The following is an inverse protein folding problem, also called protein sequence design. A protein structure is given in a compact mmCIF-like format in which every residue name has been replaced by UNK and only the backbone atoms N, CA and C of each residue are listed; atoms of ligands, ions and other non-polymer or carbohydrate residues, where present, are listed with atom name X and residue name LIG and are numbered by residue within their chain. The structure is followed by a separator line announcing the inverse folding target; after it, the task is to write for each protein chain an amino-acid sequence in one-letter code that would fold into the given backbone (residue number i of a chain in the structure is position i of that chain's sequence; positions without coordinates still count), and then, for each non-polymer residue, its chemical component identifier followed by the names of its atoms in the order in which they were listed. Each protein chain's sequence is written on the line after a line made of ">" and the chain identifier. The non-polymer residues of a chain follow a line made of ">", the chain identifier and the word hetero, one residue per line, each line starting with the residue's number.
data_IF_093433790781
#
_entry.id   IF_093433790781
#
_cell.length_a   1.000
_cell.length_b   1.000
_cell.length_c   1.000
_cell.angle_alpha   90.00
_cell.angle_beta   90.00
_cell.angle_gamma   90.00
#
_symmetry.space_group_name_H-M   'P 1'
#
loop_
_entity.id
_entity.type
_entity.pdbx_description
1 polymer ?
#
# COMPACT_ATOMS: atom_id res chain seq x y z
N UNK A 1 0.67 19.33 48.34
CA UNK A 1 -0.78 18.81 47.44
C UNK A 1 -0.30 17.48 47.48
N UNK A 2 -0.47 16.12 48.58
CA UNK A 2 -1.12 16.45 49.68
C UNK A 2 -2.10 15.15 49.32
N UNK A 3 -1.89 14.12 49.39
CA UNK A 3 -2.61 12.74 50.52
C UNK A 3 -3.41 12.47 49.39
N UNK A 4 -3.78 11.07 49.94
CA UNK A 4 -3.29 9.97 50.77
C UNK A 4 -3.42 8.88 50.15
N UNK A 5 -3.11 7.65 51.28
CA UNK A 5 -2.49 6.50 50.99
C UNK A 5 -3.30 5.56 51.20
N UNK A 6 -3.09 4.38 50.59
CA UNK A 6 -3.88 3.00 50.50
C UNK A 6 -3.47 2.36 52.11
N UNK A 7 -3.94 1.62 52.81
CA UNK A 7 -3.60 0.29 52.58
C UNK A 7 -5.32 -0.64 52.87
N UNK A 8 -4.85 -2.26 52.48
CA UNK A 8 -4.94 -3.46 52.94
C UNK A 8 -5.29 -3.46 54.73
N UNK A 9 -6.12 -4.57 54.46
CA UNK A 9 -6.24 -5.35 55.97
C UNK A 9 -7.15 -6.74 55.59
N UNK A 10 -6.14 -7.73 55.62
CA UNK A 10 -6.48 -9.22 55.88
C UNK A 10 -6.84 -9.33 57.82
N UNK A 11 -7.54 -10.67 58.28
CA UNK A 11 -7.31 -11.48 58.87
C UNK A 11 -8.24 -11.04 60.36
N UNK A 12 -8.83 -12.46 61.18
CA UNK A 12 -9.20 -13.20 62.39
C UNK A 12 -9.78 -12.71 63.09
N UNK A 13 -11.48 -13.46 63.54
CA UNK A 13 -11.69 -14.32 64.82
C UNK A 13 -11.67 -13.82 66.12
N UNK A 14 -12.41 -14.02 66.92
CA UNK A 14 -13.15 -15.00 67.74
C UNK A 14 -13.56 -13.72 68.91
N UNK A 15 -14.88 -14.37 69.53
CA UNK A 15 -15.32 -14.66 71.09
C UNK A 15 -15.98 -12.91 71.38
N UNK A 16 -16.93 -12.76 72.87
CA UNK A 16 -18.20 -14.01 72.75
C UNK A 16 -18.92 -12.91 74.14
N UNK A 17 -19.99 -13.12 74.05
CA UNK A 17 -20.67 -13.12 75.23
C UNK A 17 -22.26 -13.22 74.81
N UNK A 18 -22.98 -14.77 75.85
CA UNK A 18 -24.12 -14.97 75.90
C UNK A 18 -25.24 -14.22 76.90
N UNK A 19 -26.62 -14.20 76.92
CA UNK A 19 -27.42 -14.71 77.80
C UNK A 19 -28.90 -14.49 77.15
N UNK A 20 -29.50 -15.56 76.98
CA UNK A 20 -31.06 -15.89 77.59
C UNK A 20 -32.01 -15.21 77.45
N UNK A 21 -33.37 -15.97 76.98
CA UNK A 21 -34.33 -16.26 77.46
C UNK A 21 -35.42 -16.83 76.53
N UNK A 22 -36.03 -18.17 77.04
CA UNK A 22 -36.76 -18.83 76.85
C UNK A 22 -37.75 -18.50 75.82
N UNK A 23 -38.92 -19.07 75.07
CA UNK A 23 -39.99 -19.32 73.90
C UNK A 23 -40.91 -19.19 74.63
N UNK A 24 -42.15 -19.08 73.74
CA UNK A 24 -43.76 -19.50 73.89
C UNK A 24 -43.47 -20.46 72.46
N UNK A 25 -44.22 -21.78 72.59
CA UNK A 25 -44.65 -23.22 71.77
C UNK A 25 -46.03 -22.33 71.83
N UNK A 26 -46.24 -21.99 70.43
CA UNK A 26 -47.60 -21.73 69.51
C UNK A 26 -47.58 -22.85 68.77
N UNK A 27 -48.64 -24.22 69.36
CA UNK A 27 -49.17 -25.09 68.48
C UNK A 27 -49.68 -24.85 67.00
N UNK A 28 -49.45 -26.31 66.31
CA UNK A 28 -50.10 -26.13 65.04
C UNK A 28 -49.46 -25.80 64.30
N UNK A 29 -49.40 -26.46 62.88
CA UNK A 29 -50.01 -27.83 62.74
C UNK A 29 -48.62 -28.95 61.63
N UNK A 30 -48.58 -29.46 61.90
CA UNK A 30 -47.87 -30.73 61.18
C UNK A 30 -48.68 -31.41 59.69
N UNK A 31 -49.24 -30.62 58.96
CA UNK A 31 -49.55 -30.95 57.72
C UNK A 31 -48.21 -31.44 56.81
N UNK A 32 -48.28 -33.58 56.84
CA UNK A 32 -47.36 -34.16 55.48
C UNK A 32 -48.00 -33.38 54.33
N UNK A 33 -46.79 -33.33 53.56
CA UNK A 33 -47.19 -32.18 52.29
C UNK A 33 -47.73 -32.83 51.38
N UNK A 34 -48.80 -33.35 51.55
CA UNK A 34 -49.70 -33.63 50.57
C UNK A 34 -50.43 -32.31 49.98
N UNK A 35 -50.31 -32.10 48.67
CA UNK A 35 -51.31 -31.48 47.62
C UNK A 35 -50.92 -30.07 47.45
N UNK A 36 -50.09 -29.50 47.66
CA UNK A 36 -49.62 -28.05 46.81
C UNK A 36 -49.24 -29.23 44.98
N UNK A 37 -50.13 -30.05 44.65
CA UNK A 37 -49.61 -30.70 43.24
C UNK A 37 -50.38 -28.57 42.30
N UNK A 38 -49.31 -28.62 41.72
CA UNK A 38 -49.13 -27.37 41.19
C UNK A 38 -50.62 -27.86 39.83
N UNK A 39 -51.17 -27.15 39.66
CA UNK A 39 -52.09 -27.73 38.57
C UNK A 39 -52.19 -27.80 37.11
N UNK A 40 -52.18 -29.15 36.70
CA UNK A 40 -51.48 -29.50 35.34
C UNK A 40 -51.14 -28.47 34.44
N UNK A 41 -52.51 -27.37 34.51
CA UNK A 41 -52.51 -25.98 33.75
C UNK A 41 -51.68 -25.05 33.93
N UNK A 42 -50.83 -24.64 35.14
CA UNK A 42 -50.19 -24.46 35.47
C UNK A 42 -48.50 -25.01 35.02
N UNK A 43 -48.39 -26.13 34.90
CA UNK A 43 -47.11 -26.80 34.69
C UNK A 43 -47.61 -26.74 32.99
N UNK A 44 -47.90 -27.37 32.42
CA UNK A 44 -48.05 -26.95 30.73
C UNK A 44 -47.67 -25.35 30.40
N UNK A 45 -48.20 -24.09 30.93
CA UNK A 45 -47.66 -22.95 31.37
C UNK A 45 -46.60 -22.75 31.00
N UNK A 46 -45.65 -23.70 32.07
CA UNK A 46 -44.16 -23.02 32.72
C UNK A 46 -43.44 -23.88 31.64
N UNK A 47 -43.86 -25.25 31.28
CA UNK A 47 -43.53 -25.96 29.66
C UNK A 47 -43.63 -24.90 28.83
N UNK A 48 -44.38 -24.34 28.36
CA UNK A 48 -44.32 -23.19 27.00
C UNK A 48 -43.40 -22.78 27.54
N UNK A 49 -43.46 -22.01 28.67
CA UNK A 49 -42.41 -20.77 28.51
C UNK A 49 -40.72 -20.95 28.47
N UNK A 50 -40.87 -21.94 29.11
CA UNK A 50 -39.25 -22.44 29.47
C UNK A 50 -39.26 -22.53 27.91
N UNK A 51 -40.06 -23.64 27.19
CA UNK A 51 -39.16 -23.53 25.70
C UNK A 51 -39.85 -22.74 24.58
N UNK A 52 -40.35 -21.76 25.16
CA UNK A 52 -39.95 -20.02 24.88
C UNK A 52 -38.97 -19.36 24.75
N UNK A 53 -38.71 -19.60 25.64
CA UNK A 53 -37.23 -19.29 26.53
C UNK A 53 -35.82 -19.72 25.57
N UNK A 54 -35.80 -21.03 25.94
CA UNK A 54 -35.05 -21.78 25.33
C UNK A 54 -34.77 -21.87 24.12
N UNK A 55 -35.89 -21.65 23.38
CA UNK A 55 -35.98 -21.26 22.32
C UNK A 55 -35.05 -19.50 21.43
N UNK A 56 -35.61 -18.41 22.19
CA UNK A 56 -35.05 -17.24 22.10
C UNK A 56 -33.80 -17.31 22.16
N UNK A 57 -33.20 -18.23 23.64
CA UNK A 57 -31.79 -18.01 23.73
C UNK A 57 -30.81 -18.71 22.63
N UNK A 58 -31.73 -19.85 22.29
CA UNK A 58 -30.89 -20.34 20.95
C UNK A 58 -30.78 -19.42 19.70
N UNK A 59 -31.88 -19.02 19.07
CA UNK A 59 -31.99 -18.18 18.75
C UNK A 59 -31.25 -16.53 18.32
N UNK A 60 -31.30 -15.96 19.79
CA UNK A 60 -30.33 -15.11 20.31
C UNK A 60 -28.73 -15.72 19.72
N UNK A 61 -28.42 -16.79 20.31
CA UNK A 61 -26.81 -17.29 20.65
C UNK A 61 -26.52 -17.45 19.02
N UNK A 62 -27.79 -18.02 17.82
CA UNK A 62 -27.36 -18.38 16.83
C UNK A 62 -27.16 -17.31 15.84
N UNK A 63 -27.79 -15.92 16.50
CA UNK A 63 -27.63 -14.52 15.52
C UNK A 63 -26.19 -13.59 15.90
N UNK A 64 -25.98 -14.04 17.30
CA UNK A 64 -24.77 -13.46 17.83
C UNK A 64 -23.79 -13.93 17.45
N UNK A 65 -23.78 -15.29 17.03
CA UNK A 65 -22.25 -16.64 16.22
C UNK A 65 -22.31 -15.62 14.83
N UNK A 66 -23.69 -15.73 14.30
CA UNK A 66 -23.72 -15.02 12.92
C UNK A 66 -23.41 -13.78 12.34
N UNK A 67 -22.97 -12.81 13.51
CA UNK A 67 -23.21 -11.82 13.59
C UNK A 67 -21.37 -11.17 13.86
N UNK A 68 -20.98 -12.68 14.66
CA UNK A 68 -19.26 -12.15 15.02
C UNK A 68 -18.45 -12.52 13.28
N UNK A 69 -18.83 -13.54 12.98
CA UNK A 69 -18.61 -14.57 11.76
C UNK A 69 -18.67 -13.67 10.64
N UNK A 70 -19.78 -12.70 10.81
CA UNK A 70 -19.89 -11.66 9.56
C UNK A 70 -18.70 -10.65 9.77
N UNK A 71 -18.71 -10.38 10.58
CA UNK A 71 -17.47 -9.19 11.25
C UNK A 71 -15.99 -9.66 10.90
N UNK A 72 -15.64 -10.96 11.37
CA UNK A 72 -14.72 -11.52 10.99
C UNK A 72 -14.22 -11.65 9.98
N UNK A 73 -15.10 -11.82 8.62
CA UNK A 73 -14.89 -11.70 7.43
C UNK A 73 -14.78 -10.47 6.74
N UNK A 74 -15.69 -9.49 7.36
CA UNK A 74 -15.73 -8.03 6.80
C UNK A 74 -14.14 -7.41 6.95
N UNK A 75 -13.87 -7.68 8.73
CA UNK A 75 -12.21 -7.34 9.00
C UNK A 75 -10.90 -8.10 8.23
N UNK A 76 -11.53 -9.42 7.86
CA UNK A 76 -10.20 -9.73 6.95
C UNK A 76 -10.32 -9.61 5.48
N UNK A 77 -11.62 -9.10 5.09
CA UNK A 77 -11.90 -8.51 3.63
C UNK A 77 -10.88 -7.00 3.58
N UNK A 78 -11.81 -6.45 4.75
CA UNK A 78 -10.74 -5.12 4.90
C UNK A 78 -8.95 -4.91 4.96
N UNK A 79 -8.33 -5.99 5.71
CA UNK A 79 -7.09 -6.29 5.61
C UNK A 79 -6.61 -6.56 4.51
N UNK A 80 -7.62 -7.79 3.54
CA UNK A 80 -6.65 -7.58 2.05
C UNK A 80 -6.55 -6.38 1.23
N UNK A 81 -7.81 -5.46 1.26
CA UNK A 81 -7.72 -4.66 0.95
C UNK A 81 -6.50 -3.61 1.22
N UNK A 82 -6.10 -3.31 2.21
CA UNK A 82 -5.71 -2.32 2.91
C UNK A 82 -4.12 -2.85 2.04
N UNK A 83 -3.28 -4.40 2.29
CA UNK A 83 -2.85 -4.80 1.69
C UNK A 83 -2.37 -4.73 0.58
N UNK A 84 -3.32 -4.57 -0.09
CA UNK A 84 -3.43 -4.40 -1.70
C UNK A 84 -3.40 -3.00 -2.16
N UNK A 85 -3.67 -2.06 -1.31
CA UNK A 85 -3.66 -0.87 -1.21
C UNK A 85 -2.24 -0.19 -0.99
N UNK A 86 -1.55 -0.62 -0.40
CA UNK A 86 -0.05 -1.01 0.35
C UNK A 86 0.78 -0.94 -1.05
N UNK A 87 0.73 -2.30 -1.61
CA UNK A 87 1.66 -2.59 -2.22
C UNK A 87 1.29 -1.85 -3.54
N UNK A 88 -0.13 -1.59 -4.14
CA UNK A 88 -0.04 -0.35 -4.94
C UNK A 88 0.72 0.90 -4.82
N UNK A 89 0.36 1.42 -3.85
CA UNK A 89 1.11 3.18 -3.34
C UNK A 89 2.68 2.85 -3.66
N UNK A 90 3.18 1.61 -3.04
CA UNK A 90 4.39 1.60 -2.68
C UNK A 90 4.98 1.46 -4.47
N UNK A 91 4.16 -0.04 -5.62
CA UNK A 91 4.84 0.16 -6.80
C UNK A 91 4.70 1.87 -7.28
N UNK A 92 3.57 2.33 -7.39
CA UNK A 92 3.72 3.56 -7.44
C UNK A 92 4.85 4.76 -7.23
N UNK A 93 4.71 4.65 -5.88
CA UNK A 93 5.81 5.32 -5.17
C UNK A 93 7.62 5.03 -5.80
N UNK A 94 8.01 3.83 -5.99
CA UNK A 94 8.94 3.60 -6.75
C UNK A 94 8.86 4.00 -8.28
N UNK A 95 7.88 4.03 -8.88
CA UNK A 95 8.14 4.39 -10.07
C UNK A 95 7.71 6.05 -9.89
N UNK A 96 7.41 6.67 -9.41
CA UNK A 96 7.54 7.91 -8.99
C UNK A 96 9.07 8.52 -9.13
N UNK A 97 9.39 8.10 -7.80
CA UNK A 97 11.23 8.14 -7.75
C UNK A 97 11.79 7.81 -8.56
N UNK A 98 11.90 6.95 -9.75
CA UNK A 98 12.51 6.59 -10.61
C UNK A 98 11.97 8.06 -11.98
N UNK A 99 11.09 8.28 -12.24
CA UNK A 99 10.72 9.60 -12.72
C UNK A 99 11.48 10.63 -12.56
N UNK A 100 11.40 11.26 -10.64
CA UNK A 100 12.06 12.30 -10.20
C UNK A 100 13.07 12.75 -10.42
N UNK A 101 14.32 11.30 -10.31
CA UNK A 101 15.63 11.20 -10.83
C UNK A 101 16.05 11.06 -12.67
N UNK A 102 14.95 10.87 -13.20
CA UNK A 102 15.43 10.54 -15.03
C UNK A 102 14.75 11.85 -15.26
N UNK A 103 13.59 12.40 -14.66
CA UNK A 103 12.95 13.83 -15.46
C UNK A 103 14.08 15.10 -15.44
N UNK A 104 15.00 15.45 -14.15
CA UNK A 104 15.68 16.26 -14.70
C UNK A 104 16.61 16.34 -15.65
N UNK A 105 17.18 14.76 -15.89
CA UNK A 105 18.47 14.76 -16.56
C UNK A 105 17.97 14.71 -17.95
N UNK A 106 16.75 14.45 -18.32
CA UNK A 106 16.14 14.40 -19.75
C UNK A 106 15.92 15.95 -19.96
N UNK A 107 15.42 16.53 -19.01
CA UNK A 107 15.06 17.90 -19.34
C UNK A 107 15.96 18.78 -19.18
N UNK A 108 17.50 18.81 -18.61
CA UNK A 108 18.25 19.38 -19.47
C UNK A 108 18.97 18.97 -20.21
N UNK A 109 18.98 17.79 -20.83
CA UNK A 109 19.41 17.17 -22.11
C UNK A 109 18.80 18.01 -23.20
N UNK A 110 17.26 17.91 -23.08
CA UNK A 110 16.44 18.12 -23.89
C UNK A 110 17.01 19.97 -24.20
N UNK A 111 16.98 20.63 -23.11
CA UNK A 111 17.45 21.94 -22.85
C UNK A 111 18.74 22.22 -23.57
N UNK A 112 19.94 21.93 -23.38
CA UNK A 112 21.26 21.80 -23.84
C UNK A 112 20.98 21.43 -25.45
N UNK A 113 20.19 20.62 -25.98
CA UNK A 113 19.52 20.42 -27.69
C UNK A 113 18.91 21.58 -27.89
N UNK A 114 17.69 21.91 -27.30
CA UNK A 114 17.19 23.33 -27.81
C UNK A 114 18.43 24.74 -27.90
N UNK A 115 19.09 24.88 -26.80
CA UNK A 115 20.20 26.21 -26.80
C UNK A 115 20.97 26.05 -27.81
N UNK A 116 21.55 24.19 -28.53
CA UNK A 116 22.08 24.13 -30.12
C UNK A 116 21.14 24.69 -31.49
N UNK A 117 20.09 24.95 -30.80
CA UNK A 117 18.84 25.16 -32.24
C UNK A 117 18.88 26.94 -32.72
N UNK A 118 18.79 26.55 -34.05
CA UNK A 118 18.61 28.31 -34.34
C UNK A 118 17.76 29.30 -33.87
N UNK A 119 18.29 30.52 -33.48
CA UNK A 119 16.84 31.61 -32.69
C UNK A 119 15.99 31.30 -33.60
N UNK A 120 15.33 31.01 -34.44
CA UNK A 120 14.12 30.83 -35.68
C UNK A 120 13.52 30.01 -34.45
N UNK A 121 13.93 28.81 -34.54
CA UNK A 121 13.30 27.84 -34.06
C UNK A 121 13.04 28.16 -32.39
N UNK A 122 14.00 28.55 -31.76
CA UNK A 122 14.03 28.76 -30.07
C UNK A 122 12.83 29.46 -29.74
N UNK A 123 12.62 30.52 -30.59
CA UNK A 123 12.17 31.84 -30.62
C UNK A 123 10.33 31.46 -30.57
N UNK A 124 10.21 29.93 -30.71
CA UNK A 124 8.68 29.04 -31.09
C UNK A 124 8.47 28.10 -30.01
N UNK A 125 9.70 28.17 -29.20
CA UNK A 125 9.61 27.67 -27.77
C UNK A 125 8.76 28.18 -26.45
N UNK A 126 7.49 28.17 -26.43
CA UNK A 126 6.42 28.40 -25.89
C UNK A 126 6.70 29.14 -24.21
N UNK A 127 7.73 27.86 -23.53
CA UNK A 127 8.26 28.58 -22.28
C UNK A 127 8.51 27.77 -21.48
N UNK A 128 10.06 27.97 -20.96
CA UNK A 128 11.14 27.05 -20.27
C UNK A 128 10.47 26.54 -18.93
N UNK A 129 9.45 26.46 -18.53
CA UNK A 129 9.14 25.56 -17.53
C UNK A 129 8.00 24.39 -17.88
N UNK A 130 8.14 24.33 -19.01
CA UNK A 130 7.28 23.22 -19.60
C UNK A 130 7.21 22.15 -18.79
N UNK A 131 6.26 21.33 -18.69
CA UNK A 131 6.85 19.69 -18.26
C UNK A 131 7.50 19.12 -19.25
N UNK A 132 8.28 17.76 -18.82
CA UNK A 132 9.22 16.98 -19.63
C UNK A 132 8.94 16.47 -20.68
N UNK A 133 7.50 15.90 -20.64
CA UNK A 133 7.01 15.46 -21.70
C UNK A 133 6.39 15.96 -22.72
N UNK A 134 6.00 17.57 -22.46
CA UNK A 134 5.65 18.61 -23.60
C UNK A 134 7.02 18.61 -24.11
N UNK A 135 7.72 19.52 -23.55
CA UNK A 135 8.86 19.82 -23.83
C UNK A 135 9.45 18.72 -24.77
N UNK A 136 9.52 17.24 -24.69
CA UNK A 136 9.87 16.37 -25.50
C UNK A 136 8.62 16.48 -26.49
N UNK A 137 7.99 16.31 -26.61
CA UNK A 137 6.52 16.51 -27.54
C UNK A 137 6.97 17.40 -28.51
N UNK A 138 6.84 18.86 -28.30
CA UNK A 138 7.85 19.92 -28.80
C UNK A 138 8.69 19.78 -29.63
N UNK A 139 9.62 19.16 -29.09
CA UNK A 139 11.09 19.28 -29.69
C UNK A 139 11.15 17.91 -30.56
N UNK A 140 10.67 17.04 -30.31
CA UNK A 140 10.37 15.86 -31.59
C UNK A 140 9.43 16.69 -32.63
N UNK A 141 8.57 17.36 -32.66
CA UNK A 141 8.02 18.24 -33.77
C UNK A 141 8.76 19.23 -34.24
N UNK A 142 9.49 20.20 -33.56
CA UNK A 142 10.43 21.39 -34.08
C UNK A 142 12.01 20.82 -34.66
N UNK A 143 12.65 19.51 -33.68
CA UNK A 143 13.59 19.32 -34.62
C UNK A 143 14.12 18.75 -35.88
N UNK A 144 12.88 18.15 -36.70
CA UNK A 144 13.55 18.37 -38.11
C UNK A 144 13.75 19.95 -38.64
N UNK A 145 12.78 20.55 -37.93
CA UNK A 145 12.96 21.83 -38.88
C UNK A 145 14.24 23.18 -38.27
N UNK A 146 14.54 22.16 -36.94
CA UNK A 146 16.15 22.97 -36.65
C UNK A 146 17.20 22.09 -37.21
N UNK A 147 17.32 21.02 -37.51
CA UNK A 147 18.05 20.39 -38.15
C UNK A 147 18.44 20.48 -39.92
N UNK A 148 17.12 21.03 -40.63
CA UNK A 148 17.13 21.42 -41.61
C UNK A 148 17.83 23.09 -41.60
N UNK A 149 17.30 24.15 -40.68
CA UNK A 149 18.06 24.90 -40.66
C UNK A 149 20.03 25.30 -40.25
N UNK A 150 19.64 23.94 -39.17
CA UNK A 150 21.37 24.22 -39.14
C UNK A 150 22.26 23.27 -40.43
N UNK A 151 21.41 22.46 -40.83
CA UNK A 151 22.12 21.57 -42.23
C UNK A 151 22.12 22.91 -43.24
N UNK A 152 21.31 24.21 -43.39
CA UNK A 152 21.46 25.16 -44.39
C UNK A 152 22.51 25.97 -44.12
N UNK A 153 23.14 25.78 -42.87
CA UNK A 153 24.20 26.90 -42.47
C UNK A 153 25.90 26.34 -42.99
N UNK A 154 25.62 25.06 -44.25
CA UNK A 154 26.88 24.60 -44.59
C UNK A 154 26.56 25.16 -46.46
N UNK A 155 27.30 25.50 -47.33
CA UNK A 155 27.44 26.55 -48.43
C UNK A 155 26.42 27.32 -49.03
N UNK A 156 27.01 28.66 -48.67
CA UNK A 156 27.09 29.32 -49.93
C UNK A 156 27.70 28.87 -50.99
N UNK A 157 27.38 28.79 -52.33
CA UNK A 157 27.94 28.33 -52.90
C UNK A 157 29.30 29.25 -53.88
N UNK A 158 30.08 29.31 -52.74
CA UNK A 158 30.98 30.00 -53.51
C UNK A 158 32.00 31.22 -52.68
N UNK A 159 32.91 30.66 -52.55
CA UNK A 159 34.27 30.95 -51.92
C UNK A 159 34.55 30.10 -50.63
N UNK A 160 35.66 29.01 -49.97
CA UNK A 160 35.81 28.51 -49.28
C UNK A 160 36.49 27.50 -50.13
N UNK A 161 38.12 27.87 -49.93
CA UNK A 161 39.11 27.12 -50.20
C UNK A 161 39.36 25.59 -49.56
N UNK A 162 39.04 24.74 -50.05
CA UNK A 162 38.90 22.76 -49.28
C UNK A 162 40.37 22.98 -48.89
N UNK A 163 40.97 22.86 -48.04
CA UNK A 163 42.25 22.20 -47.41
C UNK A 163 42.14 20.81 -47.88
N UNK A 164 43.37 19.90 -48.40
CA UNK A 164 43.70 18.95 -48.95
C UNK A 164 43.72 17.99 -48.26
N UNK A 165 43.23 16.83 -47.94
CA UNK A 165 43.11 15.83 -47.05
C UNK A 165 44.76 15.27 -47.27
N UNK A 166 45.75 15.43 -46.16
CA UNK A 166 46.87 14.94 -46.38
C UNK A 166 46.12 13.61 -45.47
N UNK A 167 46.47 12.36 -45.88
CA UNK A 167 46.57 11.00 -45.16
C UNK A 167 45.35 10.41 -44.72
N UNK A 168 45.37 9.44 -46.12
CA UNK A 168 44.90 8.27 -45.69
C UNK A 168 45.59 7.22 -46.98
N UNK A 169 46.66 6.80 -46.24
CA UNK A 169 47.18 5.76 -46.35
C UNK A 169 48.11 4.78 -45.44
N UNK A 170 47.94 3.86 -44.88
CA UNK A 170 48.16 2.83 -43.89
C UNK A 170 46.80 2.25 -43.06
N UNK A 171 46.20 1.68 -43.23
CA UNK A 171 45.51 0.48 -42.19
C UNK A 171 46.89 -0.10 -41.94
N UNK A 172 47.45 0.41 -40.48
CA UNK A 172 49.17 -1.06 -40.08
C UNK A 172 48.53 -2.30 -39.89
N UNK A 173 49.91 -3.23 -40.34
CA UNK A 173 49.13 -4.87 -40.31
C UNK A 173 48.88 -5.19 -38.97
N UNK A 174 49.47 -4.56 -38.32
CA UNK A 174 48.70 -4.43 -36.66
C UNK A 174 47.62 -4.37 -36.48
N UNK A 175 46.80 -3.77 -37.00
CA UNK A 175 45.03 -3.50 -36.99
C UNK A 175 44.17 -4.55 -37.94
N UNK A 176 44.65 -5.30 -38.99
CA UNK A 176 43.78 -6.00 -39.69
C UNK A 176 44.38 -7.37 -39.14
N UNK A 177 45.97 -7.74 -38.02
CA UNK A 177 45.99 -8.63 -37.47
C UNK A 177 45.43 -8.87 -35.73
N UNK A 178 44.76 -8.03 -35.74
CA UNK A 178 43.80 -8.06 -34.42
C UNK A 178 42.85 -8.49 -35.11
N UNK A 179 41.95 -7.81 -35.67
CA UNK A 179 40.59 -7.73 -37.10
C UNK A 179 40.87 -9.38 -37.19
N UNK A 180 41.77 -10.08 -38.22
CA UNK A 180 41.67 -11.17 -37.89
C UNK A 180 41.35 -12.73 -36.71
N UNK A 181 42.59 -12.19 -35.48
CA UNK A 181 42.48 -12.54 -33.98
C UNK A 181 41.12 -12.74 -34.10
N UNK A 182 40.19 -11.65 -34.06
CA UNK A 182 38.88 -11.30 -32.71
C UNK A 182 38.21 -12.18 -34.18
N UNK A 183 37.92 -12.32 -35.56
CA UNK A 183 37.17 -13.20 -36.38
C UNK A 183 37.36 -14.76 -35.87
N UNK A 184 38.42 -14.96 -35.88
CA UNK A 184 39.29 -16.75 -35.22
C UNK A 184 38.52 -17.20 -34.07
N UNK A 185 38.52 -15.80 -32.93
CA UNK A 185 37.73 -16.41 -31.35
C UNK A 185 36.77 -16.61 -31.84
N UNK A 186 35.83 -15.76 -32.49
CA UNK A 186 34.33 -15.71 -33.17
C UNK A 186 33.62 -16.97 -33.12
N UNK A 187 34.54 -17.62 -34.19
CA UNK A 187 34.19 -18.98 -34.70
C UNK A 187 34.88 -19.96 -33.95
N UNK A 188 35.25 -19.89 -33.12
CA UNK A 188 35.44 -21.13 -31.76
C UNK A 188 34.54 -20.63 -31.30
N UNK A 189 34.11 -20.51 -30.84
CA UNK A 189 32.50 -19.76 -29.79
C UNK A 189 31.46 -20.50 -30.53
N UNK A 190 31.19 -20.93 -31.36
CA UNK A 190 30.19 -20.99 -31.92
C UNK A 190 29.98 -22.87 -32.69
N UNK A 191 31.12 -23.86 -31.76
CA UNK A 191 31.21 -24.77 -31.95
C UNK A 191 30.69 -25.64 -31.16
#
# INVERSE_FOLDING_TARGET
>A
MSEETVPTTETTATAASQTTATPPAGAQTTETPADQMIPKSRFDEINKELKALRAEKEAASSEAQKAKEKQMVEQAQWQQLAEERGKTIDGYKAKADEYDKLAPVVAEQLKAEIDQWPEKVKGLFPTAEMPVNEMLEWAKRFRPLAQEMMGTTAIVPGNGTRPKAVGMAGATKAQEDKRAAWQKAAAHRYR
#
